data_IF_858423718462
#
_entry.id   IF_858423718462
#
_cell.length_a   1.000
_cell.length_b   1.000
_cell.length_c   1.000
_cell.angle_alpha   90.00
_cell.angle_beta   90.00
_cell.angle_gamma   90.00
#
_symmetry.space_group_name_H-M   'P 1'
#
loop_
_entity.id
_entity.type
_entity.pdbx_description
1 polymer ?
#
# COMPACT_ATOMS: atom_id res chain seq x y z
N UNK A 1 -7.24 -7.60 19.47
CA UNK A 1 -7.59 -6.11 19.17
C UNK A 1 -8.98 -6.24 18.25
N UNK A 2 -10.56 -6.48 18.29
CA UNK A 2 -11.40 -6.92 18.00
C UNK A 2 -11.96 -5.43 17.11
N UNK A 3 -12.05 -5.62 16.08
CA UNK A 3 -12.49 -4.27 15.44
C UNK A 3 -14.19 -4.47 15.40
N UNK A 4 -15.42 -3.14 15.74
CA UNK A 4 -16.38 -2.66 15.84
C UNK A 4 -17.27 -3.85 14.73
N UNK A 5 -16.87 -4.63 14.25
CA UNK A 5 -17.63 -5.21 13.69
C UNK A 5 -17.45 -6.84 12.95
N UNK A 6 -16.48 -7.02 13.60
CA UNK A 6 -16.56 -8.60 14.24
C UNK A 6 -15.56 -8.89 13.30
N UNK A 7 -14.84 -8.40 12.47
CA UNK A 7 -13.67 -8.76 11.65
C UNK A 7 -12.07 -8.70 11.82
N UNK A 8 -11.37 -9.79 12.01
CA UNK A 8 -10.66 -9.78 12.44
C UNK A 8 -9.16 -8.71 11.65
N UNK A 9 -8.51 -7.76 12.37
CA UNK A 9 -7.57 -6.92 11.75
C UNK A 9 -6.44 -8.04 11.09
N UNK A 10 -6.08 -7.49 10.18
CA UNK A 10 -4.71 -8.14 9.65
C UNK A 10 -3.65 -7.59 9.21
N UNK A 11 -2.63 -7.74 9.85
CA UNK A 11 -1.37 -7.07 9.91
C UNK A 11 -0.81 -6.86 8.81
N UNK A 12 -0.56 -5.99 7.71
CA UNK A 12 0.19 -5.79 6.21
C UNK A 12 1.34 -4.99 6.20
N UNK A 13 1.41 -4.14 6.95
CA UNK A 13 2.83 -3.77 7.38
C UNK A 13 3.23 -3.09 9.02
N UNK A 14 4.33 -3.55 9.71
CA UNK A 14 4.98 -3.25 10.36
C UNK A 14 6.19 -2.42 9.94
N UNK A 15 6.26 -0.73 10.23
CA UNK A 15 7.52 0.39 9.84
C UNK A 15 7.55 1.60 11.12
N UNK A 16 8.97 1.42 11.26
CA UNK A 16 9.15 3.08 11.92
C UNK A 16 8.34 3.86 10.92
N UNK A 17 7.69 5.14 11.84
CA UNK A 17 7.60 6.44 10.77
C UNK A 17 8.89 6.91 10.90
N UNK A 18 9.16 7.72 9.92
CA UNK A 18 10.60 8.38 9.44
C UNK A 18 9.54 9.87 9.35
N UNK A 19 10.47 10.48 9.52
CA UNK A 19 10.62 12.47 9.44
C UNK A 19 9.79 12.52 8.07
N UNK A 20 9.42 12.27 7.10
CA UNK A 20 8.93 12.13 5.66
C UNK A 20 7.67 12.05 5.80
N UNK A 21 7.01 10.85 6.80
CA UNK A 21 5.98 10.12 6.62
C UNK A 21 4.55 11.21 7.49
N UNK A 22 5.72 11.97 8.52
CA UNK A 22 4.56 13.15 9.48
C UNK A 22 5.29 14.66 8.65
N UNK A 23 5.95 14.98 7.56
CA UNK A 23 6.13 16.22 7.28
C UNK A 23 4.77 16.77 6.79
N UNK A 24 4.43 18.17 6.94
CA UNK A 24 3.57 18.48 6.52
C UNK A 24 3.00 19.03 5.15
N UNK A 25 4.31 19.07 4.55
CA UNK A 25 4.79 19.65 3.16
C UNK A 25 4.96 18.11 2.12
N UNK A 26 4.47 17.16 2.61
CA UNK A 26 5.13 16.17 2.09
C UNK A 26 4.01 15.26 1.86
N UNK A 27 2.80 14.87 2.81
CA UNK A 27 1.37 14.25 3.03
C UNK A 27 1.53 13.35 2.79
N UNK A 28 2.49 12.45 2.68
CA UNK A 28 2.76 11.23 2.10
C UNK A 28 2.89 10.37 2.97
N UNK A 29 2.62 8.83 3.16
CA UNK A 29 3.27 7.85 4.20
C UNK A 29 3.70 6.91 3.15
N UNK A 30 5.04 6.93 3.42
CA UNK A 30 5.71 5.63 2.25
C UNK A 30 5.05 4.25 2.82
N UNK A 31 4.93 3.41 1.84
CA UNK A 31 5.06 1.73 2.15
C UNK A 31 6.05 1.33 1.50
N UNK A 32 6.78 0.77 2.44
CA UNK A 32 8.02 0.24 1.64
C UNK A 32 7.66 -1.31 1.13
N UNK A 33 7.43 -1.27 -0.67
CA UNK A 33 6.75 -3.09 -1.18
C UNK A 33 7.68 -4.34 0.16
N UNK A 34 8.52 -4.15 0.10
CA UNK A 34 9.63 -5.07 0.92
C UNK A 34 9.19 -5.01 2.40
N UNK A 35 8.31 -4.61 2.94
CA UNK A 35 8.07 -4.80 4.16
C UNK A 35 6.54 -4.72 4.49
N UNK A 36 6.13 -5.50 3.44
CA UNK A 36 4.62 -5.89 3.42
C UNK A 36 4.75 -7.08 3.51
N UNK A 37 4.41 -7.44 4.94
CA UNK A 37 4.02 -9.15 5.06
C UNK A 37 3.01 -9.91 4.78
N UNK A 38 1.51 -8.95 3.94
CA UNK A 38 0.63 -9.45 4.03
C UNK A 38 -0.14 -8.86 2.54
N UNK A 39 -0.32 -9.57 1.23
CA UNK A 39 -0.23 -9.11 -0.11
C UNK A 39 -1.99 -9.42 -0.38
N UNK A 40 -2.44 -10.25 0.57
CA UNK A 40 -4.07 -10.50 0.01
C UNK A 40 -4.74 -9.67 -0.06
N UNK A 41 -4.70 -8.17 0.79
CA UNK A 41 -5.25 -6.77 0.64
C UNK A 41 -5.47 -6.51 -0.94
N UNK A 42 -3.82 -6.76 -1.98
CA UNK A 42 -4.11 -6.71 -3.85
C UNK A 42 -4.45 -7.72 -4.47
N UNK A 43 -5.63 -6.82 -5.21
CA UNK A 43 -5.71 -7.95 -6.74
C UNK A 43 -5.05 -8.47 -7.39
N UNK A 44 -5.13 -8.96 -8.33
CA UNK A 44 -3.78 -9.70 -9.28
C UNK A 44 -3.31 -8.48 -10.41
N UNK A 45 -4.17 -7.83 -10.35
CA UNK A 45 -3.97 -6.46 -11.62
C UNK A 45 -2.68 -5.65 -10.73
N UNK A 46 -3.57 -5.24 -9.19
CA UNK A 46 -2.66 -4.29 -8.74
C UNK A 46 -1.12 -4.74 -7.80
N UNK A 47 -1.37 -6.32 -7.69
CA UNK A 47 -0.25 -7.12 -7.75
C UNK A 47 0.44 -7.05 -9.09
N UNK A 48 0.26 -6.81 -9.93
CA UNK A 48 1.10 -7.06 -11.20
C UNK A 48 1.75 -5.45 -12.30
N UNK A 49 0.82 -4.34 -11.74
CA UNK A 49 1.69 -3.14 -11.10
C UNK A 49 2.32 -2.70 -10.13
N UNK A 50 2.31 -3.04 -9.23
CA UNK A 50 4.08 -3.31 -8.51
C UNK A 50 4.53 -3.95 -8.54
N UNK A 51 4.68 -5.23 -9.04
CA UNK A 51 5.81 -6.18 -9.46
C UNK A 51 6.20 -5.62 -10.70
N UNK A 52 5.72 -5.06 -11.72
CA UNK A 52 6.55 -4.71 -12.97
C UNK A 52 7.46 -2.92 -12.46
N UNK A 53 6.47 -2.18 -11.67
CA UNK A 53 7.11 -1.20 -10.88
C UNK A 53 9.02 -1.65 -10.32
N UNK A 54 8.89 -2.53 -9.17
CA UNK A 54 10.15 -3.51 -8.64
C UNK A 54 11.08 -3.39 -9.86
N UNK A 55 10.72 -4.37 -10.72
CA UNK A 55 11.60 -4.99 -11.58
C UNK A 55 12.19 -3.92 -12.33
N UNK A 56 11.92 -2.72 -12.31
CA UNK A 56 12.50 -1.53 -12.65
C UNK A 56 12.05 -1.60 -14.93
N UNK A 57 11.00 -2.20 -14.76
CA UNK A 57 10.01 -2.47 -16.30
C UNK A 57 9.10 -1.13 -16.42
N UNK A 58 9.13 -0.59 -15.54
CA UNK A 58 7.86 0.77 -15.40
C UNK A 58 8.27 1.75 -16.45
N UNK A 59 7.93 2.63 -16.76
CA UNK A 59 8.46 3.92 -17.90
C UNK A 59 9.08 4.57 -16.14
N UNK A 60 10.17 5.57 -16.41
CA UNK A 60 10.76 6.29 -15.32
C UNK A 60 9.33 7.70 -15.29
N UNK A 61 9.13 7.76 -14.16
CA UNK A 61 8.07 8.88 -13.62
C UNK A 61 7.53 8.85 -12.36
N UNK A 62 6.59 9.45 -12.16
CA UNK A 62 5.34 9.50 -10.60
C UNK A 62 4.63 8.45 -11.54
N UNK A 63 4.36 7.31 -11.25
CA UNK A 63 3.05 6.64 -11.73
C UNK A 63 1.74 6.78 -10.37
N UNK A 64 0.80 6.82 -10.82
CA UNK A 64 -0.57 7.47 -9.46
C UNK A 64 -1.33 6.22 -9.92
N UNK A 65 -1.48 4.74 -9.05
CA UNK A 65 -2.46 3.98 -9.76
C UNK A 65 -3.30 4.64 -8.61
N UNK A 66 -5.02 4.93 -9.09
CA UNK A 66 -6.09 5.14 -8.16
C UNK A 66 -6.91 4.21 -8.05
N UNK A 67 -6.75 3.25 -6.86
CA UNK A 67 -7.38 2.06 -6.65
C UNK A 67 -8.75 2.61 -6.33
N UNK A 68 -9.91 2.70 -6.88
CA UNK A 68 -11.00 3.14 -6.61
C UNK A 68 -11.71 1.86 -5.79
N UNK A 69 -11.70 2.34 -4.48
CA UNK A 69 -12.26 1.11 -3.84
C UNK A 69 -14.21 1.32 -4.02
N UNK A 70 -14.33 0.62 -5.35
CA UNK A 70 -15.73 0.06 -5.23
C UNK A 70 -15.92 -0.14 -3.98
N UNK A 71 -17.23 0.35 -3.22
CA UNK A 71 -17.54 -0.17 -1.83
C UNK A 71 -18.93 -0.70 -2.11
N UNK A 72 -18.81 -1.90 -2.72
CA UNK A 72 -19.69 -3.02 -2.83
C UNK A 72 -19.65 -3.55 -1.42
N UNK A 73 -20.60 -3.42 -0.42
CA UNK A 73 -20.97 -4.38 0.28
C UNK A 73 -21.01 -5.75 -0.21
#
# INVERSE_FOLDING_TARGET
>A
MTTEKGVDPKLVIDKMVRQTDVNPNQGHLLIPFNQIVEKDFLNEAELNIIDEHQRGNSKKGVDVIVVASNGRK
#
